data_IF_997166179698
#
_entry.id   IF_997166179698
#
_cell.length_a   1.000
_cell.length_b   1.000
_cell.length_c   1.000
_cell.angle_alpha   90.00
_cell.angle_beta   90.00
_cell.angle_gamma   90.00
#
_symmetry.space_group_name_H-M   'P 1'
#
loop_
_entity.id
_entity.type
_entity.pdbx_description
1 polymer ?
#
# COMPACT_ATOMS: atom_id res chain seq x y z
N UNK A 1 21.88 21.35 -26.93
CA UNK A 1 21.91 19.97 -26.61
C UNK A 1 21.55 19.90 -25.41
N UNK A 2 20.53 19.65 -25.17
CA UNK A 2 19.75 19.33 -23.53
C UNK A 2 20.13 18.15 -22.79
N UNK A 3 20.68 17.49 -22.57
CA UNK A 3 20.92 16.28 -21.75
C UNK A 3 19.34 15.86 -21.05
N UNK A 4 18.70 15.23 -22.06
CA UNK A 4 17.84 14.34 -21.53
C UNK A 4 17.69 13.39 -20.54
N UNK A 5 17.41 13.55 -19.02
CA UNK A 5 18.21 12.69 -18.19
C UNK A 5 17.45 11.03 -18.31
N UNK A 6 18.67 10.48 -18.10
CA UNK A 6 18.42 8.65 -18.96
C UNK A 6 17.61 7.73 -17.98
N UNK A 7 16.44 8.77 -16.99
CA UNK A 7 15.65 7.72 -16.38
C UNK A 7 14.26 8.18 -16.79
N UNK A 8 13.92 9.16 -17.83
CA UNK A 8 13.03 9.83 -18.28
C UNK A 8 12.39 8.99 -19.71
N UNK A 9 13.31 7.52 -19.95
CA UNK A 9 12.64 6.61 -21.02
C UNK A 9 12.80 4.88 -20.26
N UNK A 10 12.95 5.38 -18.67
CA UNK A 10 12.43 3.92 -18.09
C UNK A 10 10.98 4.26 -17.86
N UNK A 11 10.18 5.15 -17.85
CA UNK A 11 8.74 5.48 -18.05
C UNK A 11 8.13 5.24 -18.71
N UNK A 12 8.18 3.83 -19.44
CA UNK A 12 7.48 3.32 -20.26
C UNK A 12 5.71 2.97 -19.33
N UNK A 13 5.02 4.16 -19.83
CA UNK A 13 3.66 3.98 -19.74
C UNK A 13 2.55 2.78 -19.90
N UNK A 14 3.43 1.38 -19.64
CA UNK A 14 2.49 0.34 -19.55
C UNK A 14 1.32 0.13 -18.91
N UNK A 15 0.15 -0.45 -18.86
CA UNK A 15 -1.17 -0.37 -18.28
C UNK A 15 -0.69 -0.46 -16.29
N UNK A 16 -1.03 0.44 -15.73
CA UNK A 16 -1.14 -0.15 -14.54
C UNK A 16 -1.36 -1.53 -14.28
N UNK A 17 -0.55 -2.63 -13.41
CA UNK A 17 -0.82 -4.13 -13.37
C UNK A 17 -1.58 -3.61 -11.90
N UNK A 18 -2.91 -4.67 -12.09
CA UNK A 18 -3.92 -5.21 -10.93
C UNK A 18 -2.78 -6.48 -10.28
N UNK A 19 -2.34 -6.34 -9.21
CA UNK A 19 -1.80 -7.46 -8.33
C UNK A 19 -2.94 -7.63 -7.31
N UNK A 20 -3.10 -9.45 -7.27
CA UNK A 20 -3.53 -9.95 -6.14
C UNK A 20 -2.84 -10.73 -5.32
N UNK A 21 -2.81 -10.08 -3.83
CA UNK A 21 -2.16 -10.31 -2.93
C UNK A 21 -2.34 -11.20 -1.64
N UNK A 22 -2.42 -12.15 -1.34
CA UNK A 22 -2.50 -13.26 -0.33
C UNK A 22 -2.39 -12.74 0.95
N UNK A 23 -3.07 -12.58 1.94
CA UNK A 23 -3.02 -12.42 3.06
C UNK A 23 -4.04 -13.06 4.31
N UNK A 24 -3.83 -12.83 5.38
CA UNK A 24 -4.55 -13.18 6.67
C UNK A 24 -5.64 -12.58 7.51
N UNK A 25 -6.69 -12.74 7.74
CA UNK A 25 -7.16 -11.79 8.34
C UNK A 25 -6.54 -10.73 9.93
N UNK A 26 -6.90 -9.71 10.56
CA UNK A 26 -6.08 -9.60 12.06
C UNK A 26 -7.80 -9.56 12.67
N UNK A 27 -7.73 -10.32 13.61
CA UNK A 27 -8.68 -10.57 15.05
C UNK A 27 -8.98 -9.15 15.53
N UNK A 28 -8.06 -8.08 15.38
CA UNK A 28 -8.46 -6.66 16.02
C UNK A 28 -8.45 -5.45 15.49
N UNK A 29 -8.71 -5.74 14.25
CA UNK A 29 -8.91 -4.76 13.09
C UNK A 29 -10.60 -4.62 13.46
N UNK A 30 -10.90 -4.21 14.42
CA UNK A 30 -12.43 -3.64 14.64
C UNK A 30 -12.56 -2.29 14.97
N UNK A 31 -13.02 -1.67 13.98
CA UNK A 31 -13.35 0.02 14.06
C UNK A 31 -14.18 0.17 15.08
N UNK A 32 -14.11 1.16 15.58
CA UNK A 32 -15.32 2.34 16.70
C UNK A 32 -15.78 3.53 15.83
N UNK A 33 -16.89 3.55 16.69
CA UNK A 33 -17.59 4.98 15.83
C UNK A 33 -16.41 5.94 14.93
N UNK A 34 -15.24 6.01 15.80
CA UNK A 34 -14.33 6.92 15.31
C UNK A 34 -13.23 6.61 14.19
N UNK A 35 -13.56 5.15 14.20
CA UNK A 35 -12.58 4.16 13.14
C UNK A 35 -11.82 3.34 13.39
N UNK A 36 -10.55 3.25 12.80
CA UNK A 36 -9.67 1.90 13.79
C UNK A 36 -8.86 2.72 13.98
N UNK A 37 -8.48 3.20 14.96
CA UNK A 37 -7.07 3.30 15.75
C UNK A 37 -6.45 3.03 16.55
N UNK A 38 -4.58 2.91 16.11
CA UNK A 38 -3.83 1.92 16.50
C UNK A 38 -2.60 2.67 16.28
N UNK A 39 -1.58 2.07 17.31
CA UNK A 39 -0.61 2.91 17.02
C UNK A 39 0.44 2.97 15.92
N UNK A 40 0.95 3.73 14.97
CA UNK A 40 1.80 4.24 14.22
C UNK A 40 2.65 2.78 13.66
N UNK A 41 3.07 2.09 14.15
CA UNK A 41 3.83 1.49 14.06
C UNK A 41 3.30 -0.14 13.74
N UNK A 42 1.77 -0.27 13.96
CA UNK A 42 1.23 -1.08 14.16
C UNK A 42 0.51 -0.88 12.69
N UNK A 43 0.38 -0.24 11.63
CA UNK A 43 0.29 0.26 10.63
C UNK A 43 1.55 0.36 9.85
N UNK A 44 2.50 0.36 9.98
CA UNK A 44 4.05 0.50 9.24
C UNK A 44 4.62 -1.10 9.04
N UNK A 45 4.60 -1.49 10.72
CA UNK A 45 5.52 -2.68 10.61
C UNK A 45 5.20 -4.04 10.50
N UNK A 46 3.43 -4.28 10.43
CA UNK A 46 2.28 -5.38 10.45
C UNK A 46 2.12 -5.49 9.76
N UNK A 47 2.31 -7.02 8.78
CA UNK A 47 2.66 -7.03 7.22
C UNK A 47 1.12 -6.78 6.80
N UNK A 48 0.62 -6.17 5.86
CA UNK A 48 -0.45 -6.38 5.07
C UNK A 48 -1.61 -5.55 6.33
N UNK A 49 -1.67 -5.04 7.52
CA UNK A 49 -2.68 -4.62 8.27
C UNK A 49 -2.81 -3.61 7.72
N UNK A 50 -2.66 -2.40 7.69
CA UNK A 50 -3.35 -1.21 6.67
C UNK A 50 -4.06 -1.71 5.22
N UNK A 51 -3.58 -2.46 4.42
CA UNK A 51 -3.71 -2.94 3.27
C UNK A 51 -5.23 -4.06 3.55
N UNK A 52 -5.46 -4.81 4.30
CA UNK A 52 -6.39 -5.49 4.66
C UNK A 52 -7.45 -4.68 5.31
N UNK A 53 -7.47 -3.06 5.93
CA UNK A 53 -8.11 -2.51 5.79
C UNK A 53 -8.97 -2.13 5.29
N UNK A 54 -8.52 -1.67 3.97
CA UNK A 54 -8.80 -0.21 3.40
C UNK A 54 -9.26 -1.21 2.16
N UNK A 55 -9.35 -2.26 2.13
CA UNK A 55 -9.63 -3.23 0.98
C UNK A 55 -11.70 -2.78 0.82
#
# INVERSE_FOLDING_TARGET
>A
MVLLDPNLERMELGPLQVVTVPTAPYPDQRPSSSGLRKKVYVFQSKKNYLHNFIR
#
